data_IF_197928154270
#
_entry.id   IF_197928154270
#
_cell.length_a   1.000
_cell.length_b   1.000
_cell.length_c   1.000
_cell.angle_alpha   90.00
_cell.angle_beta   90.00
_cell.angle_gamma   90.00
#
_symmetry.space_group_name_H-M   'P 1'
#
loop_
_entity.id
_entity.type
_entity.pdbx_description
1 polymer ?
#
# COMPACT_ATOMS: atom_id res chain seq x y z
N UNK A 1 -19.29 -5.58 -7.03
CA UNK A 1 -20.35 -4.75 -7.20
C UNK A 1 -19.32 -3.89 -6.38
N UNK A 2 -19.41 -1.99 -6.81
CA UNK A 2 -18.83 -1.06 -6.47
C UNK A 2 -20.76 0.12 -6.20
N UNK A 3 -20.33 0.43 -4.88
CA UNK A 3 -21.43 0.97 -3.77
C UNK A 3 -20.76 2.63 -4.63
N UNK A 4 -21.69 3.14 -5.16
CA UNK A 4 -20.91 5.05 -5.38
C UNK A 4 -20.68 6.04 -4.40
N UNK A 5 -20.06 6.47 -4.58
CA UNK A 5 -19.39 7.68 -3.61
C UNK A 5 -21.10 8.34 -2.51
N UNK A 6 -21.85 8.60 -3.51
CA UNK A 6 -22.75 9.26 -2.87
C UNK A 6 -23.94 8.30 -2.22
N UNK A 7 -23.94 7.52 -2.27
CA UNK A 7 -24.93 6.21 -1.54
C UNK A 7 -23.91 5.90 -0.16
N UNK A 8 -22.13 5.91 -0.60
CA UNK A 8 -20.86 5.49 0.42
C UNK A 8 -21.86 6.72 1.65
N UNK A 9 -21.47 8.17 1.70
CA UNK A 9 -21.68 9.19 1.54
C UNK A 9 -23.35 8.86 2.63
N UNK A 10 -24.02 8.71 1.88
CA UNK A 10 -25.39 8.60 2.88
C UNK A 10 -25.56 7.36 3.54
N UNK A 11 -24.86 6.13 3.81
CA UNK A 11 -25.03 5.66 5.00
C UNK A 11 -24.58 5.76 5.61
N UNK A 12 -23.10 7.01 5.75
CA UNK A 12 -22.49 7.72 7.21
C UNK A 12 -23.29 8.14 7.11
N UNK A 13 -24.49 9.21 6.77
CA UNK A 13 -25.40 10.00 7.03
C UNK A 13 -26.48 9.65 8.26
N UNK A 14 -26.61 8.57 7.56
CA UNK A 14 -27.93 7.33 8.37
C UNK A 14 -27.17 7.10 9.41
N UNK A 15 -25.85 5.94 8.96
CA UNK A 15 -25.52 5.84 10.70
C UNK A 15 -25.06 6.39 11.79
N UNK A 16 -24.53 7.39 11.31
CA UNK A 16 -23.36 8.31 11.87
C UNK A 16 -21.77 7.67 11.75
N UNK A 17 -21.03 7.29 12.60
CA UNK A 17 -19.43 7.00 12.84
C UNK A 17 -19.42 5.82 12.34
N UNK A 18 -18.93 5.13 11.39
CA UNK A 18 -18.74 3.92 10.83
C UNK A 18 -16.82 3.64 10.70
N UNK A 19 -16.87 2.91 10.02
CA UNK A 19 -15.91 1.76 9.18
C UNK A 19 -16.14 1.50 8.44
N UNK A 20 -14.49 1.41 7.52
CA UNK A 20 -14.62 0.74 6.14
C UNK A 20 -15.74 -0.74 6.41
N UNK A 21 -15.85 -1.69 7.22
CA UNK A 21 -16.20 -2.96 7.33
C UNK A 21 -17.69 -2.65 7.99
N UNK A 22 -17.81 -1.63 8.66
CA UNK A 22 -19.50 -1.92 8.99
C UNK A 22 -20.06 -1.27 7.69
N UNK A 23 -19.32 -0.19 6.96
CA UNK A 23 -20.75 0.57 5.56
C UNK A 23 -20.63 -1.36 4.17
N UNK A 24 -19.50 -1.85 4.71
CA UNK A 24 -19.13 -3.05 3.20
C UNK A 24 -20.27 -3.93 3.49
N UNK A 25 -20.90 -4.13 4.73
CA UNK A 25 -21.88 -4.92 5.07
C UNK A 25 -22.00 -6.73 4.70
N UNK A 26 -20.37 -6.71 4.63
CA UNK A 26 -20.24 -7.89 4.28
C UNK A 26 -20.80 -8.24 2.37
N UNK A 27 -21.09 -7.31 1.80
CA UNK A 27 -21.59 -7.44 -0.02
C UNK A 27 -20.44 -6.57 -0.22
N UNK A 28 -19.58 -5.36 -0.31
CA UNK A 28 -18.85 -4.50 -0.61
C UNK A 28 -17.30 -4.66 -0.22
N UNK A 29 -16.64 -4.55 -1.23
CA UNK A 29 -15.02 -4.56 -0.43
C UNK A 29 -14.33 -3.43 0.10
N UNK A 30 -14.47 -3.36 1.28
CA UNK A 30 -13.70 -3.01 2.55
C UNK A 30 -12.73 -1.80 2.01
N UNK A 31 -11.80 -2.80 1.57
CA UNK A 31 -10.53 -1.61 0.94
C UNK A 31 -11.07 -0.21 -0.39
N UNK A 32 -12.21 -1.21 -1.20
CA UNK A 32 -12.77 0.09 -1.78
C UNK A 32 -13.27 1.24 -1.26
N UNK A 33 -14.31 0.96 -0.16
CA UNK A 33 -14.59 1.49 0.78
C UNK A 33 -13.84 2.49 1.57
N UNK A 34 -12.76 1.79 2.06
CA UNK A 34 -11.73 2.92 2.45
C UNK A 34 -11.59 3.70 1.85
N UNK A 35 -10.85 3.56 0.36
CA UNK A 35 -10.35 4.30 -0.28
C UNK A 35 -11.05 5.67 -0.53
N UNK A 36 -12.84 5.31 -1.08
CA UNK A 36 -13.91 5.94 -1.08
C UNK A 36 -13.51 7.21 -0.37
N UNK A 37 -13.91 7.05 1.55
CA UNK A 37 -14.04 7.06 2.10
C UNK A 37 -13.21 8.31 2.68
N UNK A 38 -11.48 8.04 2.28
CA UNK A 38 -10.27 9.24 2.20
C UNK A 38 -10.49 10.11 1.31
N UNK A 39 -11.15 10.00 -0.45
CA UNK A 39 -11.44 10.70 -1.24
C UNK A 39 -12.53 11.50 -1.00
N UNK A 40 -13.71 11.06 -0.18
CA UNK A 40 -14.72 11.77 0.63
C UNK A 40 -13.96 12.68 1.71
N UNK A 41 -13.02 12.03 2.22
CA UNK A 41 -12.75 13.41 2.95
C UNK A 41 -11.89 14.39 2.81
N UNK A 42 -11.01 14.32 1.20
CA UNK A 42 -10.45 15.11 0.98
C UNK A 42 -11.32 16.69 0.28
N UNK A 43 -12.59 16.11 -0.19
CA UNK A 43 -13.21 17.00 -0.55
C UNK A 43 -14.25 17.29 0.60
N UNK A 44 -13.72 17.33 2.25
CA UNK A 44 -14.26 17.68 3.24
C UNK A 44 -15.98 16.98 3.20
N UNK A 45 -16.10 15.88 2.57
CA UNK A 45 -17.68 15.25 2.76
C UNK A 45 -17.67 14.67 3.94
N UNK A 46 -16.63 14.04 4.34
CA UNK A 46 -16.35 13.15 5.48
C UNK A 46 -15.25 13.38 6.20
N UNK A 47 -15.48 13.05 7.60
CA UNK A 47 -13.36 13.37 8.27
C UNK A 47 -13.63 11.93 8.99
N UNK A 48 -12.34 11.63 9.17
CA UNK A 48 -11.99 10.58 10.03
C UNK A 48 -11.49 10.94 11.07
N UNK A 49 -12.65 10.37 12.06
CA UNK A 49 -12.65 10.90 13.32
C UNK A 49 -11.11 9.54 14.04
N UNK A 50 -11.10 8.59 13.77
CA UNK A 50 -10.30 7.85 14.47
C UNK A 50 -9.57 6.71 13.87
N UNK A 51 -8.83 6.18 13.63
CA UNK A 51 -8.05 5.26 12.87
C UNK A 51 -9.05 4.54 11.90
N UNK A 52 -9.01 4.59 10.47
CA UNK A 52 -9.75 4.14 9.56
C UNK A 52 -11.61 4.17 10.15
N UNK A 53 -11.93 4.99 10.58
CA UNK A 53 -13.00 5.16 11.06
C UNK A 53 -13.55 6.81 10.81
N UNK A 54 -15.00 6.71 10.28
CA UNK A 54 -15.39 7.83 9.42
C UNK A 54 -16.77 8.28 9.90
N UNK A 55 -17.07 9.63 9.44
CA UNK A 55 -18.35 10.57 9.70
C UNK A 55 -18.39 11.71 8.54
N UNK A 56 -19.88 11.48 8.02
CA UNK A 56 -20.43 12.51 7.77
C UNK A 56 -20.04 13.89 8.00
N UNK A 57 -19.67 14.83 7.41
CA UNK A 57 -19.89 16.33 7.79
C UNK A 57 -20.69 16.88 7.23
N UNK A 58 -21.14 18.39 8.28
CA UNK A 58 -22.17 19.23 7.50
C UNK A 58 -21.96 19.36 6.13
N UNK A 59 -20.70 19.49 5.55
CA UNK A 59 -20.91 19.36 3.63
C UNK A 59 -21.17 18.57 3.54
N UNK A 60 -20.53 17.41 3.70
CA UNK A 60 -21.18 16.06 3.39
C UNK A 60 -22.94 15.38 3.10
N UNK A 61 -23.25 16.22 4.20
CA UNK A 61 -25.11 16.21 4.63
C UNK A 61 -25.29 17.18 3.58
N UNK A 62 -24.72 17.94 3.69
CA UNK A 62 -25.28 19.51 2.66
C UNK A 62 -25.32 18.97 0.94
N UNK A 63 -24.48 18.29 0.75
CA UNK A 63 -24.15 17.55 -0.97
C UNK A 63 -25.52 16.79 -1.25
N UNK A 64 -25.62 16.07 -0.34
CA UNK A 64 -27.24 15.07 -0.40
C UNK A 64 -28.61 15.78 -0.46
N UNK A 65 -28.63 16.44 0.77
CA UNK A 65 -29.89 17.35 0.93
C UNK A 65 -30.29 18.52 -0.21
N UNK A 66 -29.37 19.15 -0.96
CA UNK A 66 -29.59 20.35 -1.92
C UNK A 66 -30.10 19.61 -3.53
N UNK A 67 -30.84 20.37 -4.10
CA UNK A 67 -30.55 19.62 -5.62
C UNK A 67 -29.27 20.26 -6.29
N UNK A 68 -27.99 20.21 -5.62
CA UNK A 68 -27.05 21.10 -5.87
C UNK A 68 -26.07 20.24 -6.68
N UNK A 69 -25.68 20.85 -7.69
CA UNK A 69 -24.52 20.44 -8.51
C UNK A 69 -23.31 20.59 -7.35
N UNK A 70 -22.58 19.93 -6.67
CA UNK A 70 -21.21 20.00 -6.17
C UNK A 70 -20.51 19.74 -7.08
N UNK A 71 -19.42 20.19 -7.56
CA UNK A 71 -18.53 20.58 -8.26
C UNK A 71 -17.77 19.18 -8.25
N UNK A 72 -17.62 18.78 -7.09
CA UNK A 72 -17.21 17.23 -6.93
C UNK A 72 -17.97 15.95 -7.19
N UNK A 73 -19.02 15.72 -8.04
CA UNK A 73 -20.04 15.19 -8.23
C UNK A 73 -20.57 15.09 -9.21
N UNK A 74 -20.42 14.10 -10.03
CA UNK A 74 -20.96 13.78 -11.75
C UNK A 74 -21.79 13.11 -11.62
N UNK A 75 -23.21 13.49 -11.12
CA UNK A 75 -24.39 12.02 -11.36
C UNK A 75 -24.08 11.17 -9.41
N UNK A 76 -23.79 10.21 -9.27
CA UNK A 76 -23.52 9.36 -8.15
C UNK A 76 -22.17 9.40 -8.05
N UNK A 77 -20.98 9.76 -8.79
CA UNK A 77 -19.66 9.52 -8.79
C UNK A 77 -18.98 10.65 -8.23
N UNK A 78 -17.70 10.39 -7.63
CA UNK A 78 -16.74 11.94 -7.45
C UNK A 78 -16.03 11.99 -8.23
N UNK A 79 -16.34 12.86 -8.91
CA UNK A 79 -15.30 13.68 -10.21
C UNK A 79 -13.45 13.74 -9.29
N UNK A 80 -12.80 12.65 -9.67
CA UNK A 80 -11.33 13.18 -9.45
C UNK A 80 -10.65 13.67 -10.40
N UNK A 81 -10.13 14.92 -9.90
CA UNK A 81 -9.36 15.66 -10.61
C UNK A 81 -8.14 15.80 -10.22
N UNK A 82 -7.07 16.62 -11.16
CA UNK A 82 -5.90 17.56 -11.06
C UNK A 82 -5.91 18.11 -9.63
N UNK A 83 -7.23 18.83 -8.91
CA UNK A 83 -7.04 20.03 -8.34
C UNK A 83 -7.31 18.83 -6.34
N UNK A 84 -7.71 17.76 -6.65
CA UNK A 84 -7.75 16.57 -5.80
C UNK A 84 -6.61 15.67 -5.30
N UNK A 85 -5.23 16.08 -6.09
CA UNK A 85 -4.46 15.46 -6.22
C UNK A 85 -2.83 16.45 -5.75
N UNK A 86 -2.23 15.24 -4.70
CA UNK A 86 -1.09 16.56 -3.54
C UNK A 86 0.17 16.51 -3.99
N UNK A 87 0.42 15.68 -5.45
CA UNK A 87 1.42 16.22 -6.15
C UNK A 87 1.59 16.05 -7.35
N UNK A 88 2.35 16.67 -8.32
CA UNK A 88 2.82 16.14 -9.62
C UNK A 88 3.31 14.86 -9.80
N UNK A 89 3.85 14.78 -8.96
CA UNK A 89 3.89 12.69 -9.37
C UNK A 89 3.71 12.03 -8.36
N UNK A 90 3.11 11.10 -9.49
CA UNK A 90 1.93 9.62 -9.25
C UNK A 90 2.53 8.97 -9.51
N UNK A 91 2.22 7.71 -9.25
CA UNK A 91 2.02 6.22 -9.34
C UNK A 91 0.45 6.13 -9.85
N UNK A 92 0.07 6.49 -11.73
CA UNK A 92 -1.09 6.67 -11.98
C UNK A 92 -1.07 5.56 -13.35
N UNK A 93 -0.41 5.17 -14.08
CA UNK A 93 -0.43 3.78 -15.03
C UNK A 93 0.98 2.69 -14.58
N UNK A 94 -0.02 1.91 -14.93
CA UNK A 94 0.09 0.52 -14.61
C UNK A 94 0.01 -0.23 -15.77
N UNK A 95 0.22 -0.30 -16.54
CA UNK A 95 -0.49 -0.89 -17.73
C UNK A 95 0.58 -1.62 -18.10
N UNK A 96 1.86 -1.50 -17.96
CA UNK A 96 2.64 -2.51 -18.65
C UNK A 96 3.45 -3.27 -16.93
N UNK A 97 2.42 -3.49 -15.82
CA UNK A 97 2.62 -4.19 -14.84
C UNK A 97 1.30 -5.03 -14.97
N UNK A 98 1.67 -6.51 -15.14
CA UNK A 98 0.71 -7.31 -14.71
C UNK A 98 0.73 -8.46 -13.32
N UNK A 99 0.35 -9.46 -12.92
CA UNK A 99 0.68 -10.33 -11.96
C UNK A 99 2.12 -11.48 -12.82
N UNK A 100 1.98 -11.44 -14.01
CA UNK A 100 3.05 -12.69 -14.37
C UNK A 100 4.34 -11.55 -14.78
N UNK A 101 4.58 -10.09 -14.34
CA UNK A 101 5.68 -9.74 -14.62
C UNK A 101 6.21 -9.99 -13.15
N UNK A 102 5.00 -9.26 -11.98
CA UNK A 102 5.61 -9.49 -10.75
C UNK A 102 5.97 -10.90 -10.22
N UNK A 103 5.72 -12.12 -10.86
CA UNK A 103 5.91 -13.44 -10.62
C UNK A 103 7.51 -13.35 -11.37
N UNK A 104 7.54 -13.21 -12.31
CA UNK A 104 9.00 -12.91 -13.22
C UNK A 104 9.69 -12.54 -12.70
N UNK A 105 9.50 -11.23 -12.04
CA UNK A 105 10.72 -10.54 -11.05
C UNK A 105 11.10 -11.14 -9.75
N UNK A 106 9.94 -11.79 -9.00
CA UNK A 106 9.89 -12.95 -7.85
C UNK A 106 11.21 -14.26 -8.47
N UNK A 107 10.73 -14.35 -9.59
CA UNK A 107 11.63 -16.00 -10.69
C UNK A 107 12.88 -15.33 -10.64
N UNK A 108 13.44 -14.26 -11.18
CA UNK A 108 14.85 -13.45 -11.27
C UNK A 108 15.49 -13.54 -10.12
N UNK A 109 15.19 -13.16 -9.03
CA UNK A 109 15.70 -13.26 -7.56
C UNK A 109 16.17 -15.05 -7.24
N UNK A 110 15.57 -16.01 -7.19
CA UNK A 110 15.43 -17.12 -7.17
C UNK A 110 16.07 -17.66 -7.91
N UNK A 111 16.42 -17.21 -9.11
CA UNK A 111 17.39 -17.66 -10.22
C UNK A 111 18.56 -17.44 -10.52
N UNK A 112 18.72 -16.38 -9.72
CA UNK A 112 20.18 -15.95 -9.67
C UNK A 112 21.22 -16.38 -8.75
N UNK A 113 22.24 -16.71 -8.61
CA UNK A 113 22.90 -17.46 -7.38
C UNK A 113 23.36 -16.49 -6.51
N UNK A 114 23.40 -15.52 -6.86
CA UNK A 114 23.93 -14.35 -5.75
C UNK A 114 23.32 -14.07 -4.89
N UNK A 115 22.17 -14.09 -5.36
CA UNK A 115 20.66 -13.93 -4.19
C UNK A 115 20.74 -15.27 -3.46
N UNK A 116 20.93 -14.28 -1.80
CA UNK A 116 20.59 -15.90 -0.91
C UNK A 116 19.01 -15.79 -0.91
N UNK A 117 18.41 -16.65 -1.89
CA UNK A 117 16.96 -16.82 -2.06
C UNK A 117 16.80 -18.30 -0.94
N UNK A 118 15.70 -18.39 0.42
CA UNK A 118 15.17 -19.53 0.85
C UNK A 118 14.56 -20.63 -0.10
N UNK A 119 15.65 -21.39 -0.14
CA UNK A 119 14.52 -22.82 -0.76
C UNK A 119 13.95 -23.13 0.30
N UNK A 120 12.67 -23.53 0.18
CA UNK A 120 11.64 -24.66 0.71
C UNK A 120 12.22 -26.27 0.88
N UNK A 121 12.13 -26.26 1.77
CA UNK A 121 12.81 -27.88 2.34
C UNK A 121 12.36 -28.98 1.28
N UNK A 122 11.43 -28.99 0.17
CA UNK A 122 11.17 -30.06 -0.49
C UNK A 122 12.11 -30.14 -1.93
N UNK A 123 12.25 -28.86 -2.21
CA UNK A 123 13.06 -28.99 -3.64
C UNK A 123 13.34 -27.78 -3.92
N UNK A 124 14.52 -27.06 -5.06
CA UNK A 124 13.97 -25.99 -6.02
C UNK A 124 12.85 -26.06 -6.90
N UNK A 125 12.13 -27.11 -7.55
CA UNK A 125 11.49 -27.00 -8.47
C UNK A 125 10.08 -26.89 -7.86
N UNK A 126 10.01 -27.34 -6.29
CA UNK A 126 8.82 -26.77 -5.54
C UNK A 126 8.97 -25.41 -5.40
N UNK A 127 9.96 -24.80 -4.98
CA UNK A 127 9.66 -23.31 -5.02
C UNK A 127 9.56 -22.80 -6.02
N UNK A 128 10.06 -23.10 -7.08
CA UNK A 128 9.57 -22.46 -8.47
C UNK A 128 8.27 -22.26 -8.78
N UNK A 129 7.50 -24.01 -8.67
CA UNK A 129 5.83 -24.32 -8.51
C UNK A 129 5.23 -23.26 -7.90
N UNK A 130 5.83 -22.82 -6.17
CA UNK A 130 5.35 -21.94 -5.55
C UNK A 130 4.83 -20.49 -5.79
N UNK A 131 6.08 -20.10 -6.60
CA UNK A 131 6.26 -18.75 -7.31
C UNK A 131 5.65 -18.33 -8.29
N UNK A 132 5.46 -19.27 -9.48
CA UNK A 132 4.36 -19.31 -10.67
C UNK A 132 3.04 -18.80 -10.01
N UNK A 133 2.56 -20.22 -8.65
CA UNK A 133 1.39 -20.62 -8.73
C UNK A 133 0.78 -19.69 -7.68
N UNK A 134 1.75 -18.31 -6.91
CA UNK A 134 1.03 -17.18 -6.59
C UNK A 134 -0.36 -16.87 -7.61
N UNK A 135 -1.56 -16.31 -6.84
CA UNK A 135 -2.79 -16.09 -7.27
C UNK A 135 -2.61 -15.38 -7.85
N UNK A 136 -3.72 -14.93 -8.75
CA UNK A 136 -3.11 -14.05 -9.87
C UNK A 136 -4.30 -12.60 -9.49
N UNK A 137 -5.39 -13.66 -9.10
CA UNK A 137 -6.50 -12.44 -8.52
C UNK A 137 -6.03 -11.75 -7.46
N UNK A 138 -5.07 -12.45 -7.03
CA UNK A 138 -4.14 -11.52 -5.81
C UNK A 138 -3.93 -10.52 -5.77
N UNK A 139 -2.78 -10.60 -7.01
CA UNK A 139 -2.20 -9.69 -7.47
C UNK A 139 -2.55 -8.98 -8.08
N UNK A 140 -3.51 -9.12 -8.91
CA UNK A 140 -4.55 -8.26 -9.65
C UNK A 140 -5.31 -7.16 -8.60
N UNK A 141 -5.41 -7.33 -7.71
CA UNK A 141 -6.19 -6.85 -6.59
C UNK A 141 -5.04 -5.47 -5.73
N UNK A 142 -3.76 -5.66 -6.06
CA UNK A 142 -2.74 -4.85 -5.70
C UNK A 142 -3.01 -3.51 -6.69
N UNK A 143 -2.78 -4.42 -8.01
CA UNK A 143 -3.15 -3.28 -9.39
C UNK A 143 -4.60 -2.33 -9.08
N UNK A 144 -5.54 -2.90 -9.15
CA UNK A 144 -6.71 -2.35 -9.35
C UNK A 144 -7.32 -1.76 -8.09
N UNK A 145 -7.22 -1.96 -6.96
CA UNK A 145 -7.19 -1.24 -6.07
C UNK A 145 -6.39 -0.46 -5.26
N UNK A 146 -5.32 -0.11 -6.18
CA UNK A 146 -4.34 1.11 -6.13
C UNK A 146 -4.55 2.55 -5.26
N UNK A 147 -4.23 2.81 -4.04
CA UNK A 147 -4.25 4.14 -3.91
C UNK A 147 -3.88 5.48 -4.96
N UNK A 148 -4.44 5.40 -5.97
CA UNK A 148 -3.58 6.22 -6.82
C UNK A 148 -3.76 8.09 -6.75
N UNK A 149 -4.62 8.25 -5.60
CA UNK A 149 -4.55 9.80 -5.08
C UNK A 149 -3.60 10.52 -4.03
N UNK A 150 -3.21 9.35 -3.50
CA UNK A 150 -2.04 10.02 -2.53
C UNK A 150 -0.85 10.42 -2.81
N UNK A 151 -0.20 11.16 -2.26
CA UNK A 151 1.16 11.32 -2.63
C UNK A 151 2.26 10.32 -2.83
N UNK A 152 3.07 10.47 -3.72
CA UNK A 152 3.77 9.43 -4.41
C UNK A 152 4.64 8.40 -3.19
N UNK A 153 4.67 9.44 -1.72
CA UNK A 153 6.00 9.05 -0.78
C UNK A 153 4.63 7.97 0.09
N UNK A 154 3.51 8.42 -0.10
CA UNK A 154 2.59 7.38 0.46
C UNK A 154 1.85 6.19 -0.46
N UNK A 155 2.09 6.53 -1.89
CA UNK A 155 1.72 5.14 -2.79
C UNK A 155 3.05 4.43 -2.79
N UNK A 156 3.98 4.84 -2.59
CA UNK A 156 5.33 3.75 -2.58
C UNK A 156 5.33 2.84 -1.02
N UNK A 157 4.67 3.66 -0.37
CA UNK A 157 4.86 3.02 1.28
C UNK A 157 3.46 2.18 1.38
N UNK A 158 2.08 2.34 0.31
CA UNK A 158 1.96 1.66 0.50
C UNK A 158 1.94 0.33 -0.57
N UNK A 159 2.47 0.10 -1.59
CA UNK A 159 2.82 -0.65 -2.62
C UNK A 159 3.68 -1.42 -1.84
N UNK A 160 4.66 -1.14 -0.53
CA UNK A 160 5.78 -2.20 0.19
C UNK A 160 5.00 -2.92 1.11
N UNK A 161 4.19 -2.12 1.73
CA UNK A 161 3.20 -2.30 3.13
C UNK A 161 2.83 -3.31 2.42
N UNK A 162 1.99 -3.90 1.20
CA UNK A 162 1.29 -5.02 0.33
C UNK A 162 1.91 -5.79 0.35
N UNK A 163 3.19 -5.70 -0.50
CA UNK A 163 4.12 -6.58 -0.94
C UNK A 163 4.66 -7.01 0.38
N UNK A 164 5.24 -6.47 1.52
CA UNK A 164 6.21 -6.88 2.58
C UNK A 164 5.23 -8.02 3.86
N UNK A 165 3.75 -7.14 3.87
CA UNK A 165 2.92 -7.69 4.84
C UNK A 165 1.76 -8.83 4.11
N UNK A 166 1.38 -8.93 3.05
CA UNK A 166 0.77 -9.89 2.70
C UNK A 166 1.79 -10.86 2.31
N UNK A 167 3.15 -11.19 2.03
CA UNK A 167 4.10 -12.22 1.81
C UNK A 167 3.44 -13.51 0.87
N UNK A 168 3.08 -12.50 -0.50
CA UNK A 168 2.56 -13.85 -1.41
C UNK A 168 3.65 -14.81 -1.88
N UNK A 169 5.01 -14.19 -1.94
CA UNK A 169 6.16 -15.25 -2.38
C UNK A 169 6.55 -15.92 -0.87
N UNK A 170 7.49 -17.30 -1.50
CA UNK A 170 8.02 -17.90 -0.33
C UNK A 170 8.87 -16.67 0.25
N UNK A 171 9.63 -16.15 -0.33
CA UNK A 171 10.86 -15.17 -0.64
C UNK A 171 10.88 -14.56 -0.91
N UNK A 172 11.66 -13.22 -1.04
CA UNK A 172 12.05 -12.25 -1.49
C UNK A 172 11.23 -11.47 -1.95
N UNK A 173 10.02 -11.06 -1.03
CA UNK A 173 8.82 -10.28 -0.98
C UNK A 173 9.22 -8.91 -1.51
N UNK A 174 10.52 -8.41 -0.08
CA UNK A 174 11.16 -7.26 -0.06
C UNK A 174 11.53 -6.36 -1.81
N UNK A 175 12.61 -7.59 -1.87
CA UNK A 175 13.25 -7.50 -3.02
C UNK A 175 12.18 -7.35 -4.52
N UNK A 176 11.20 -8.10 -4.30
CA UNK A 176 10.06 -8.03 -5.76
C UNK A 176 9.10 -7.01 -5.63
N UNK A 177 8.88 -6.29 -4.10
CA UNK A 177 8.28 -5.19 -3.90
C UNK A 177 9.21 -3.80 -4.34
N UNK A 178 9.92 -3.98 -4.13
CA UNK A 178 11.45 -2.93 -4.36
C UNK A 178 11.59 -2.83 -5.94
N UNK A 179 11.98 -3.55 -7.33
CA UNK A 179 11.69 -3.84 -7.86
C UNK A 179 10.37 -3.76 -9.06
N UNK A 180 9.75 -4.23 -8.34
CA UNK A 180 8.55 -3.82 -9.07
C UNK A 180 7.89 -2.42 -9.23
N UNK A 181 7.96 -1.53 -7.77
CA UNK A 181 7.93 -0.17 -7.90
C UNK A 181 8.59 0.70 -8.44
N UNK A 182 10.08 0.28 -8.82
CA UNK A 182 11.02 0.63 -9.66
C UNK A 182 10.89 0.93 -11.33
N UNK A 183 10.04 -0.06 -11.57
CA UNK A 183 9.42 -0.52 -12.81
C UNK A 183 8.05 0.24 -12.81
N UNK A 184 7.58 0.59 -12.26
CA UNK A 184 6.27 1.79 -11.97
C UNK A 184 6.68 3.16 -11.99
N UNK A 185 8.08 3.13 -10.74
CA UNK A 185 8.35 4.80 -11.14
C UNK A 185 8.77 5.07 -12.26
N UNK A 186 9.72 4.30 -13.21
CA UNK A 186 10.46 4.66 -14.48
C UNK A 186 9.09 4.98 -15.36
N UNK A 187 7.74 4.02 -15.61
CA UNK A 187 6.72 3.95 -16.01
C UNK A 187 6.01 5.58 -15.93
N UNK A 188 6.14 5.61 -15.19
CA UNK A 188 5.12 7.05 -14.52
C UNK A 188 6.16 8.56 -14.77
N UNK A 189 7.21 8.05 -15.53
CA UNK A 189 7.82 9.02 -15.63
C UNK A 189 8.64 10.05 -14.55
N UNK A 190 8.37 9.36 -13.75
CA UNK A 190 9.47 9.58 -12.13
C UNK A 190 11.10 9.35 -12.32
N UNK A 191 11.44 9.98 -12.40
CA UNK A 191 13.36 9.50 -12.64
C UNK A 191 14.54 10.26 -11.64
N UNK A 192 15.18 8.81 -11.24
CA UNK A 192 16.17 9.33 -10.69
C UNK A 192 17.48 8.50 -10.64
N UNK A 193 18.23 8.99 -10.94
CA UNK A 193 19.26 8.11 -11.31
C UNK A 193 19.66 6.45 -10.71
N UNK A 194 19.78 5.61 -11.37
CA UNK A 194 19.81 3.72 -10.96
C UNK A 194 20.69 3.43 -10.04
N UNK A 195 21.45 4.25 -10.35
CA UNK A 195 22.63 4.21 -8.71
C UNK A 195 21.89 5.04 -7.31
N UNK A 196 21.01 6.03 -7.43
CA UNK A 196 20.60 6.22 -5.83
C UNK A 196 19.20 5.20 -6.09
N UNK A 197 18.80 4.73 -6.66
CA UNK A 197 17.39 3.31 -5.73
C UNK A 197 18.07 1.95 -5.47
N UNK A 198 17.80 1.49 -4.52
CA UNK A 198 16.31 2.45 -3.74
C UNK A 198 16.87 3.27 -2.93
N UNK A 199 18.31 3.81 -2.44
CA UNK A 199 18.38 4.72 -1.70
C UNK A 199 19.23 4.45 -0.41
N UNK A 200 19.73 5.34 0.32
CA UNK A 200 21.03 4.67 1.22
C UNK A 200 19.63 3.94 2.65
N UNK A 201 20.29 3.16 2.85
CA UNK A 201 19.26 2.64 4.84
C UNK A 201 17.95 1.52 3.96
N UNK A 202 17.73 1.32 2.47
CA UNK A 202 17.40 0.40 2.15
C UNK A 202 17.35 -0.69 3.34
N UNK A 203 18.44 -1.35 3.76
CA UNK A 203 18.37 -2.90 4.37
C UNK A 203 17.72 -2.42 6.17
N UNK A 204 17.55 -1.05 6.33
CA UNK A 204 17.27 -0.64 7.44
C UNK A 204 15.77 -0.60 7.42
N UNK A 205 15.21 -0.19 6.51
CA UNK A 205 13.39 -0.36 6.23
C UNK A 205 13.11 -1.82 5.85
N UNK A 206 14.19 -2.17 5.52
CA UNK A 206 13.40 -4.22 5.57
C UNK A 206 13.44 -4.42 6.75
N UNK A 207 14.69 -4.38 7.56
CA UNK A 207 14.98 -5.25 8.78
C UNK A 207 13.78 -4.73 10.14
N UNK A 208 13.72 -3.36 9.91
CA UNK A 208 12.13 -2.77 10.80
C UNK A 208 10.84 -3.09 10.19
N UNK A 209 10.23 -3.42 8.85
CA UNK A 209 9.29 -4.02 7.80
C UNK A 209 9.53 -5.52 9.16
N UNK A 210 10.42 -6.13 8.87
CA UNK A 210 10.67 -7.23 9.40
C UNK A 210 10.08 -7.83 10.53
N UNK A 211 10.57 -6.63 11.58
CA UNK A 211 10.38 -6.69 13.16
C UNK A 211 8.97 -6.62 13.46
N UNK A 212 8.35 -5.39 12.94
CA UNK A 212 6.67 -4.79 13.01
C UNK A 212 5.72 -6.11 11.89
N UNK A 213 6.19 -6.70 11.18
CA UNK A 213 5.64 -7.65 10.97
C UNK A 213 5.57 -8.95 11.35
N UNK A 214 6.82 -9.65 12.12
CA UNK A 214 6.67 -10.46 13.55
C UNK A 214 5.61 -10.43 14.88
N UNK A 215 5.76 -8.80 14.96
CA UNK A 215 4.99 -8.56 16.31
C UNK A 215 3.38 -7.95 15.94
N UNK A 216 3.19 -7.04 15.19
CA UNK A 216 1.69 -6.45 14.90
C UNK A 216 1.56 -6.37 13.56
N UNK A 217 1.86 -6.92 12.61
CA UNK A 217 1.49 -6.89 11.30
C UNK A 217 0.17 -7.93 10.95
N UNK A 218 -1.07 -7.37 11.04
CA UNK A 218 -2.17 -8.56 9.92
C UNK A 218 -2.53 -8.40 8.73
N UNK A 219 -1.11 -8.03 7.54
CA UNK A 219 -1.87 -7.52 6.37
C UNK A 219 -3.15 -8.30 5.69
N UNK A 220 -4.00 -8.21 5.52
CA UNK A 220 -4.97 -9.15 4.58
C UNK A 220 -5.66 -8.15 3.48
N UNK A 221 -6.48 -8.83 2.56
CA UNK A 221 -7.04 -8.19 1.87
C UNK A 221 -8.06 -7.10 1.73
N UNK A 222 -8.37 -7.10 3.13
CA UNK A 222 -9.54 -6.52 3.47
C UNK A 222 -8.68 -5.07 4.11
N UNK A 223 -7.60 -5.50 4.28
CA UNK A 223 -6.83 -3.92 5.28
C UNK A 223 -6.00 -3.34 4.17
N UNK A 224 -5.85 -3.52 2.90
CA UNK A 224 -4.65 -3.50 1.98
C UNK A 224 -4.02 -2.39 2.23
N UNK A 225 -4.95 -1.36 2.62
CA UNK A 225 -4.27 0.18 2.33
C UNK A 225 -4.72 0.86 3.86
N UNK A 226 -4.64 -0.18 4.87
CA UNK A 226 -4.60 0.78 6.27
C UNK A 226 -2.84 1.24 6.55
N UNK A 227 -3.04 2.40 7.46
CA UNK A 227 -1.96 3.41 7.42
C UNK A 227 -1.31 2.91 8.76
N UNK A 228 -1.00 1.45 8.87
CA UNK A 228 -0.68 0.72 10.47
C UNK A 228 0.89 0.64 10.37
N UNK A 229 1.46 0.74 11.10
CA UNK A 229 3.14 0.84 11.96
C UNK A 229 3.77 0.39 10.58
N UNK A 230 3.41 -0.68 10.16
CA UNK A 230 4.41 -0.72 8.59
C UNK A 230 4.01 -0.34 7.63
N UNK A 231 2.89 0.80 6.87
CA UNK A 231 3.08 1.47 6.13
C UNK A 231 3.88 2.95 6.51
N UNK A 232 3.44 2.97 8.38
CA UNK A 232 4.64 4.40 8.62
C UNK A 232 6.17 3.78 8.62
N UNK A 233 5.92 3.09 8.74
CA UNK A 233 7.46 2.92 8.80
C UNK A 233 7.82 2.61 7.29
N UNK A 234 7.32 2.50 5.84
CA UNK A 234 7.85 2.60 4.92
C UNK A 234 7.62 3.44 4.21
N UNK A 235 6.44 4.64 4.72
CA UNK A 235 6.19 6.08 4.34
C UNK A 235 7.34 7.11 5.28
N UNK A 236 7.94 6.91 5.84
CA UNK A 236 8.61 7.54 7.01
C UNK A 236 10.21 7.15 5.55
N UNK A 237 10.20 5.91 5.25
CA UNK A 237 11.74 5.94 4.22
C UNK A 237 11.37 6.33 3.25
N UNK A 238 10.54 6.64 2.29
CA UNK A 238 10.23 7.02 1.11
C UNK A 238 9.99 8.32 1.09
N UNK A 239 9.96 8.92 2.40
CA UNK A 239 9.60 10.51 2.81
C UNK A 239 10.95 11.24 2.89
N UNK A 240 11.73 10.34 3.45
CA UNK A 240 13.40 10.67 3.45
C UNK A 240 13.94 10.43 2.28
N UNK A 241 14.09 9.69 1.64
CA UNK A 241 14.57 9.36 0.35
C UNK A 241 14.11 9.93 -0.72
N UNK A 242 12.84 10.27 -0.97
CA UNK A 242 12.08 11.48 -2.11
C UNK A 242 12.30 12.71 -1.56
N UNK A 243 12.41 13.29 -0.58
CA UNK A 243 12.65 14.72 0.15
C UNK A 243 13.80 15.26 0.32
N UNK A 244 15.21 14.11 0.30
CA UNK A 244 16.78 13.86 0.47
C UNK A 244 16.85 14.62 1.78
N UNK A 245 16.25 13.86 2.89
CA UNK A 245 15.97 14.21 4.07
C UNK A 245 17.01 12.83 4.87
N UNK A 246 17.70 12.32 3.89
CA UNK A 246 18.38 11.34 5.03
C UNK A 246 19.34 11.36 5.87
N UNK A 247 20.18 12.46 5.37
CA UNK A 247 21.39 12.67 6.34
C UNK A 247 21.33 13.89 7.30
N UNK A 248 19.78 13.66 7.94
CA UNK A 248 19.42 15.09 9.03
C UNK A 248 19.22 14.43 10.32
N UNK A 249 19.53 13.22 10.68
CA UNK A 249 19.85 12.15 11.52
C UNK A 249 20.55 11.68 11.86
N UNK A 250 21.21 10.84 13.00
CA UNK A 250 21.95 9.70 12.94
C UNK A 250 20.45 8.36 13.39
N UNK A 251 20.15 7.58 12.45
CA UNK A 251 19.09 6.49 12.80
C UNK A 251 19.55 5.39 13.62
N UNK A 252 18.22 5.86 14.67
CA UNK A 252 18.19 4.84 15.70
C UNK A 252 17.18 4.01 15.44
N UNK A 253 17.33 2.43 15.60
CA UNK A 253 18.29 1.84 16.30
C UNK A 253 18.87 1.49 14.86
N UNK A 254 20.68 0.94 15.72
CA UNK A 254 21.05 0.63 14.39
C UNK A 254 21.42 -0.54 13.83
N UNK A 255 21.20 -1.21 12.74
CA UNK A 255 21.52 -2.10 12.23
C UNK A 255 21.45 -3.56 12.69
N UNK A 256 23.03 -3.40 13.41
CA UNK A 256 23.34 -4.41 14.45
C UNK A 256 22.38 -5.06 15.59
N UNK A 257 21.59 -3.72 15.96
CA UNK A 257 20.46 -3.96 17.23
C UNK A 257 18.91 -4.75 16.39
N UNK A 258 18.87 -4.16 15.15
CA UNK A 258 17.91 -4.66 14.20
C UNK A 258 17.77 -6.48 14.19
N UNK A 259 19.47 -6.53 13.21
CA UNK A 259 19.86 -8.18 13.53
C UNK A 259 19.40 -8.92 14.58
N UNK A 260 20.12 -7.90 15.39
CA UNK A 260 19.58 -9.08 16.97
C UNK A 260 18.42 -8.97 17.93
N UNK A 261 17.90 -8.12 17.58
CA UNK A 261 15.91 -8.85 17.51
C UNK A 261 15.08 -9.84 16.23
N UNK A 262 15.78 -9.74 14.88
CA UNK A 262 15.48 -10.49 14.64
C UNK A 262 15.89 -11.73 14.99
N UNK A 263 17.11 -12.08 14.67
CA UNK A 263 18.10 -13.48 15.52
C UNK A 263 17.21 -13.74 16.65
N UNK A 264 16.68 -13.04 17.89
CA UNK A 264 15.97 -13.44 18.99
C UNK A 264 15.02 -13.94 18.64
N UNK A 265 14.26 -13.22 17.59
CA UNK A 265 12.59 -13.57 17.32
C UNK A 265 12.78 -14.83 16.85
N UNK A 266 13.71 -15.50 15.85
CA UNK A 266 13.69 -16.57 15.29
C UNK A 266 13.74 -17.70 16.22
N UNK A 267 14.68 -17.41 17.24
CA UNK A 267 15.16 -18.44 18.25
C UNK A 267 13.80 -18.62 18.92
N UNK A 268 12.66 -17.47 19.45
CA UNK A 268 12.05 -17.91 20.24
C UNK A 268 10.44 -17.81 19.71
N UNK A 269 10.32 -17.91 18.47
CA UNK A 269 8.88 -18.59 17.36
C UNK A 269 8.07 -17.42 17.61
N UNK A 270 8.81 -15.99 17.15
CA UNK A 270 7.79 -14.83 16.40
C UNK A 270 8.76 -14.31 15.00
#
# INVERSE_FOLDING_TARGET
MYLSEKRLLNRLVERGVSTPEDLAEDRFRENVIRLQCRLLARVGAVVEVAEDTFEATASGEAIFTEEGCSPWFSGEDLVVDEELCVSDWRLTDFSKLDPTDIKQINLQFFEDPENDYRILDESPAYTRRKILGATDWKLNRLLREFPRTESLSQQCAHWMRAFAGIHTFPDANHRTGMASLYGLLKQNDVDFPDEEWPGNHIERAVLHSKIIRGLHSNVKYNSLWLKDELYVSWHRYFRNFLLDCENRLPMKPTLEQLRSVINHGRENGF
#
